data_IF_608061935337
#
_entry.id   IF_608061935337
#
_cell.length_a   1.000
_cell.length_b   1.000
_cell.length_c   1.000
_cell.angle_alpha   90.00
_cell.angle_beta   90.00
_cell.angle_gamma   90.00
#
_symmetry.space_group_name_H-M   'P 1'
#
loop_
_entity.id
_entity.type
_entity.pdbx_description
1 polymer ?
#
# COMPACT_ATOMS: atom_id res chain seq x y z
N UNK A 1 16.91 17.65 -7.71
CA UNK A 1 16.76 15.66 -7.37
C UNK A 1 15.47 15.83 -8.01
N UNK A 2 15.18 15.84 -9.41
CA UNK A 2 13.97 15.73 -9.85
C UNK A 2 13.92 14.26 -10.97
N UNK A 3 12.67 13.29 -10.50
CA UNK A 3 12.09 12.59 -11.26
C UNK A 3 11.48 12.43 -11.99
N UNK A 4 11.89 13.20 -13.36
CA UNK A 4 11.29 12.84 -14.68
C UNK A 4 11.61 11.31 -14.93
N UNK A 5 10.34 10.44 -14.81
CA UNK A 5 10.13 8.88 -15.43
C UNK A 5 9.52 9.47 -16.85
N UNK A 6 10.56 9.66 -18.05
CA UNK A 6 10.67 9.23 -19.37
C UNK A 6 11.35 8.12 -19.81
N UNK A 7 10.58 7.38 -20.67
CA UNK A 7 11.03 7.07 -21.87
C UNK A 7 10.68 5.29 -22.06
N UNK A 8 9.61 5.36 -22.89
CA UNK A 8 9.72 4.14 -23.61
C UNK A 8 10.60 3.70 -24.89
N UNK A 9 10.44 2.18 -25.39
CA UNK A 9 10.11 2.93 -26.91
C UNK A 9 9.38 1.26 -27.45
N UNK A 10 8.70 1.52 -28.48
CA UNK A 10 8.07 1.11 -29.50
C UNK A 10 8.67 -0.51 -29.71
N UNK A 11 8.06 -1.18 -29.67
CA UNK A 11 7.49 -2.89 -30.38
C UNK A 11 6.31 -2.92 -31.48
N UNK A 12 6.81 -2.28 -32.51
CA UNK A 12 5.98 -2.42 -33.76
C UNK A 12 6.08 -3.98 -34.17
N UNK A 13 5.49 -4.54 -34.15
CA UNK A 13 5.08 -5.99 -34.87
C UNK A 13 3.46 -6.24 -35.15
N UNK A 14 3.32 -6.67 -36.86
CA UNK A 14 2.48 -6.92 -37.51
C UNK A 14 1.34 -8.07 -36.75
N UNK A 15 0.42 -7.56 -36.07
CA UNK A 15 -0.77 -8.25 -35.79
C UNK A 15 -1.44 -9.67 -37.21
N UNK A 16 -0.78 -9.91 -37.75
CA UNK A 16 -1.59 -10.90 -38.48
C UNK A 16 -2.80 -11.50 -37.84
N UNK A 17 -4.02 -11.43 -38.22
CA UNK A 17 -5.38 -11.43 -38.04
C UNK A 17 -5.51 -12.73 -37.89
N UNK A 18 -5.01 -13.73 -36.94
CA UNK A 18 -4.61 -14.96 -37.27
C UNK A 18 -6.17 -15.82 -36.96
N UNK A 19 -7.49 -16.19 -37.73
CA UNK A 19 -8.46 -16.43 -37.40
C UNK A 19 -8.79 -17.89 -36.85
N UNK A 20 -8.24 -18.06 -35.51
CA UNK A 20 -8.72 -18.93 -34.47
C UNK A 20 -8.85 -18.61 -33.33
N UNK A 21 -9.98 -18.31 -32.93
CA UNK A 21 -11.32 -18.32 -32.09
C UNK A 21 -11.53 -19.74 -31.36
N UNK A 22 -10.38 -20.61 -30.87
CA UNK A 22 -10.67 -21.58 -29.95
C UNK A 22 -9.51 -21.52 -29.42
N UNK A 23 -8.91 -21.13 -28.25
CA UNK A 23 -8.07 -21.37 -27.00
C UNK A 23 -8.82 -20.79 -25.96
N UNK A 24 -10.10 -21.55 -25.05
CA UNK A 24 -10.50 -21.45 -24.20
C UNK A 24 -9.34 -21.44 -23.46
N UNK A 25 -8.63 -20.06 -23.03
CA UNK A 25 -7.64 -19.51 -21.87
C UNK A 25 -8.30 -20.07 -20.62
N UNK A 26 -8.08 -21.46 -20.31
CA UNK A 26 -8.47 -21.76 -18.57
C UNK A 26 -8.30 -20.64 -17.68
N UNK A 27 -9.53 -20.13 -17.44
CA UNK A 27 -9.48 -19.01 -16.63
C UNK A 27 -9.07 -19.26 -15.01
N UNK A 28 -9.03 -20.65 -14.82
CA UNK A 28 -8.22 -20.53 -13.63
C UNK A 28 -6.64 -20.21 -13.40
N UNK A 29 -6.24 -20.12 -14.87
CA UNK A 29 -4.51 -19.69 -14.37
C UNK A 29 -4.36 -18.33 -14.61
N UNK A 30 -5.37 -17.39 -14.91
CA UNK A 30 -5.18 -15.69 -14.58
C UNK A 30 -5.77 -15.58 -13.03
N UNK A 31 -6.61 -16.54 -13.00
CA UNK A 31 -7.32 -15.94 -11.24
C UNK A 31 -6.00 -16.60 -9.89
N UNK A 32 -5.58 -17.80 -10.03
CA UNK A 32 -4.24 -18.21 -9.12
C UNK A 32 -2.85 -17.16 -9.37
N UNK A 33 -2.73 -17.14 -11.02
CA UNK A 33 -2.00 -15.49 -10.84
C UNK A 33 -2.43 -14.09 -9.87
N UNK A 34 -3.16 -13.17 -9.42
CA UNK A 34 -4.12 -12.70 -9.30
C UNK A 34 -3.69 -12.91 -7.60
N UNK A 35 -3.92 -13.88 -7.17
CA UNK A 35 -3.63 -13.78 -6.30
C UNK A 35 -2.52 -14.06 -5.43
N UNK A 36 -1.75 -14.31 -6.47
CA UNK A 36 0.07 -14.60 -6.23
C UNK A 36 0.39 -12.89 -6.21
N UNK A 37 0.08 -12.63 -7.27
CA UNK A 37 0.25 -10.79 -7.58
C UNK A 37 0.04 -9.66 -6.31
N UNK A 38 -1.58 -10.18 -5.75
CA UNK A 38 -1.76 -9.37 -4.79
C UNK A 38 -1.32 -9.83 -3.56
N UNK A 39 -0.70 -10.67 -3.08
CA UNK A 39 -0.01 -11.08 -1.78
C UNK A 39 1.52 -10.69 -1.96
N UNK A 40 2.37 -10.76 -3.25
CA UNK A 40 3.38 -10.41 -3.73
C UNK A 40 3.30 -8.66 -3.39
N UNK A 41 2.56 -7.89 -4.14
CA UNK A 41 2.29 -6.40 -4.13
C UNK A 41 2.24 -6.36 -2.22
N UNK A 42 1.56 -7.04 -1.57
CA UNK A 42 0.90 -6.53 0.03
C UNK A 42 2.56 -7.02 0.93
N UNK A 43 3.48 -7.70 0.34
CA UNK A 43 4.31 -8.24 1.14
C UNK A 43 5.81 -6.82 0.33
N UNK A 44 5.38 -6.68 -0.31
CA UNK A 44 6.06 -5.84 -0.89
C UNK A 44 5.81 -4.34 -0.33
N UNK A 45 4.58 -3.74 -0.26
CA UNK A 45 4.06 -2.92 1.03
C UNK A 45 4.19 -2.75 2.29
N UNK A 46 4.44 -3.78 2.97
CA UNK A 46 4.93 -4.10 3.87
C UNK A 46 6.40 -4.19 4.37
N UNK A 47 7.36 -4.35 3.02
CA UNK A 47 8.59 -4.33 3.31
C UNK A 47 9.16 -2.84 3.22
N UNK A 48 8.01 -2.19 2.54
CA UNK A 48 8.29 -0.64 2.30
C UNK A 48 8.02 0.20 3.49
N UNK A 49 7.29 -0.40 4.12
CA UNK A 49 6.57 0.76 5.79
C UNK A 49 7.58 -0.43 6.67
N UNK A 50 8.37 -1.28 6.70
CA UNK A 50 9.78 -1.31 7.63
C UNK A 50 10.82 -0.93 7.10
N UNK A 51 11.19 -0.60 6.29
CA UNK A 51 12.49 0.13 5.43
C UNK A 51 11.81 1.88 6.00
N UNK A 52 10.79 1.80 5.93
CA UNK A 52 10.63 3.83 6.07
C UNK A 52 10.74 4.07 7.67
N UNK A 53 10.27 2.68 8.59
CA UNK A 53 10.44 2.64 9.98
C UNK A 53 11.95 3.07 10.27
N UNK A 54 12.73 1.88 9.47
CA UNK A 54 14.38 1.73 9.48
C UNK A 54 15.18 2.69 9.49
N UNK A 55 14.56 3.66 8.70
CA UNK A 55 15.43 5.20 8.20
C UNK A 55 14.81 5.92 8.93
N UNK A 56 13.73 5.77 9.55
CA UNK A 56 13.21 7.25 10.99
C UNK A 56 14.27 6.91 11.78
N UNK A 57 14.15 6.15 12.10
CA UNK A 57 14.86 5.42 13.21
C UNK A 57 16.36 5.53 13.79
N UNK A 58 16.83 5.28 12.03
CA UNK A 58 18.53 5.71 12.01
C UNK A 58 18.86 7.06 11.59
N UNK A 59 17.82 7.91 11.18
CA UNK A 59 18.02 9.38 11.18
C UNK A 59 18.04 10.14 12.49
N UNK A 60 17.09 9.88 13.22
CA UNK A 60 16.73 10.21 14.47
C UNK A 60 17.92 10.00 15.62
N UNK A 61 18.42 8.74 15.50
CA UNK A 61 19.34 8.46 16.18
C UNK A 61 20.84 9.36 15.73
N UNK A 62 21.17 9.63 14.48
CA UNK A 62 22.12 10.31 14.31
C UNK A 62 22.04 11.80 14.51
N UNK A 63 20.70 12.41 14.65
CA UNK A 63 20.24 13.51 14.72
C UNK A 63 20.42 14.05 16.38
N UNK A 64 19.52 12.83 17.29
CA UNK A 64 20.20 12.69 18.19
C UNK A 64 21.76 13.15 19.11
N UNK A 65 22.58 12.24 18.38
CA UNK A 65 23.74 12.50 18.59
C UNK A 65 24.48 13.41 18.16
N UNK A 66 24.31 14.17 16.81
CA UNK A 66 24.15 15.57 16.63
C UNK A 66 23.53 16.70 17.55
N UNK A 67 23.06 16.33 18.28
CA UNK A 67 22.67 17.56 18.90
C UNK A 67 23.33 17.52 21.18
N UNK A 68 24.14 15.91 20.74
CA UNK A 68 24.65 15.73 22.11
C UNK A 68 25.86 16.51 21.59
N UNK A 69 26.35 15.86 20.76
CA UNK A 69 28.25 16.47 20.20
C UNK A 69 28.10 17.90 20.09
N UNK A 70 26.57 19.04 19.60
CA UNK A 70 26.29 19.79 19.84
C UNK A 70 26.31 20.64 21.05
N UNK A 71 25.54 20.02 21.75
CA UNK A 71 25.81 20.67 23.40
C UNK A 71 26.92 20.79 24.29
N UNK A 72 27.91 19.89 23.56
CA UNK A 72 29.07 19.54 24.42
C UNK A 72 29.96 20.80 23.58
N UNK A 73 30.23 20.93 21.92
CA UNK A 73 30.71 22.67 21.79
C UNK A 73 30.46 23.76 21.94
N UNK A 74 29.04 23.68 22.17
CA UNK A 74 28.40 25.25 22.48
C UNK A 74 28.75 25.45 24.11
N UNK A 75 29.28 24.22 25.03
CA UNK A 75 29.42 24.42 26.35
C UNK A 75 31.31 25.03 26.50
N UNK A 76 31.68 24.12 25.77
CA UNK A 76 33.36 24.40 25.59
C UNK A 76 33.76 25.84 25.29
N UNK A 77 32.50 26.33 24.42
CA UNK A 77 32.83 27.93 23.53
C UNK A 77 32.27 28.93 24.58
N UNK A 78 31.49 28.47 25.73
CA UNK A 78 30.81 29.66 26.74
C UNK A 78 31.79 28.76 28.02
N UNK A 79 32.70 27.70 28.24
CA UNK A 79 33.83 28.20 29.55
C UNK A 79 34.75 28.53 28.96
N UNK A 80 35.16 28.65 27.43
CA UNK A 80 36.11 29.41 27.38
C UNK A 80 36.17 30.99 26.72
N UNK A 81 34.80 31.60 27.00
CA UNK A 81 34.51 33.15 26.98
C UNK A 81 34.62 33.11 28.53
N UNK A 82 33.73 32.48 29.90
CA UNK A 82 34.56 32.85 31.17
C UNK A 82 35.88 32.40 31.31
N UNK A 83 36.51 32.04 30.95
CA UNK A 83 38.21 31.61 31.32
C UNK A 83 38.68 32.98 30.66
N UNK A 84 38.77 33.42 29.48
CA UNK A 84 39.19 34.81 28.88
C UNK A 84 38.53 35.99 29.36
N UNK A 85 36.99 35.96 29.82
CA UNK A 85 36.80 37.52 30.52
C UNK A 85 37.32 37.44 32.05
N UNK A 86 37.22 35.98 32.94
CA UNK A 86 37.69 36.31 34.24
C UNK A 86 39.36 36.35 34.26
N UNK A 87 39.85 35.92 32.95
CA UNK A 87 41.22 36.06 33.38
C UNK A 87 41.90 37.80 33.09
N UNK A 88 41.15 38.12 32.13
CA UNK A 88 41.28 39.86 32.11
C UNK A 88 40.51 40.42 33.41
N UNK A 89 39.37 40.19 33.67
CA UNK A 89 39.15 40.67 35.43
C UNK A 89 40.02 40.70 36.35
N UNK A 90 40.77 39.70 36.16
CA UNK A 90 41.30 39.66 37.80
C UNK A 90 42.67 40.28 37.24
N UNK A 91 43.58 40.45 36.37
CA UNK A 91 44.53 40.66 36.18
C UNK A 91 44.04 42.89 36.17
N UNK A 92 42.40 42.68 35.02
CA UNK A 92 42.56 44.35 35.98
C UNK A 92 42.40 45.01 37.30
N UNK A 93 41.44 44.04 38.28
CA UNK A 93 41.51 43.89 39.47
C UNK A 93 42.98 44.42 40.33
N UNK A 94 43.77 43.23 39.85
CA UNK A 94 45.25 43.36 40.36
C UNK A 94 45.67 44.97 40.17
N UNK A 95 45.73 45.46 39.12
CA UNK A 95 46.10 46.62 38.66
C UNK A 95 45.38 47.65 38.93
N UNK A 96 44.06 47.88 39.18
CA UNK A 96 43.50 48.73 39.61
C UNK A 96 43.13 48.69 41.25
N UNK A 97 43.62 47.86 41.88
CA UNK A 97 43.88 47.63 43.49
C UNK A 97 45.02 48.18 43.71
N UNK A 98 46.07 48.62 43.10
CA UNK A 98 47.52 49.24 43.37
C UNK A 98 47.24 50.80 42.68
N UNK A 99 46.04 50.87 41.94
CA UNK A 99 45.86 51.92 41.47
C UNK A 99 44.07 53.08 41.55
N UNK A 100 43.84 52.92 42.82
CA UNK A 100 42.46 53.04 42.78
C UNK A 100 41.79 54.48 41.83
N UNK A 101 42.64 55.44 41.82
CA UNK A 101 42.33 56.59 40.97
C UNK A 101 41.72 56.19 39.50
N UNK A 102 42.70 54.71 39.05
CA UNK A 102 41.80 54.45 37.73
C UNK A 102 40.59 53.62 37.67
N UNK A 103 39.85 53.39 38.37
CA UNK A 103 38.86 53.00 38.46
C UNK A 103 37.77 53.58 38.11
N UNK A 104 37.62 55.29 37.93
CA UNK A 104 36.45 56.64 37.47
C UNK A 104 36.85 56.39 35.55
N UNK A 105 38.26 56.27 35.59
CA UNK A 105 38.46 56.49 34.04
C UNK A 105 37.61 55.31 32.88
N UNK A 106 37.42 56.82 31.49
CA UNK A 106 36.29 56.00 30.94
C UNK A 106 36.74 54.57 30.19
N UNK A 107 38.15 54.32 29.98
CA UNK A 107 38.69 53.30 29.46
C UNK A 107 38.97 52.13 30.68
N UNK A 108 38.92 52.58 31.58
CA UNK A 108 38.33 51.54 32.64
C UNK A 108 36.64 50.80 32.44
N UNK A 109 36.33 51.97 32.43
CA UNK A 109 34.58 51.63 32.41
C UNK A 109 34.57 50.66 30.74
N UNK A 110 34.68 50.79 30.06
CA UNK A 110 35.16 50.03 28.48
C UNK A 110 35.58 48.68 28.89
N UNK A 111 36.29 48.56 29.40
CA UNK A 111 36.73 47.35 29.84
C UNK A 111 36.07 46.49 29.96
N UNK A 112 35.37 46.90 31.84
CA UNK A 112 34.25 46.24 32.55
C UNK A 112 33.20 45.92 31.65
N UNK A 113 32.59 46.75 30.59
CA UNK A 113 31.41 46.83 29.86
C UNK A 113 31.63 46.17 28.96
N UNK A 114 32.70 45.38 28.41
CA UNK A 114 33.57 44.52 27.05
C UNK A 114 32.82 43.02 28.12
N UNK A 115 33.88 43.15 29.27
CA UNK A 115 34.05 42.14 30.35
C UNK A 115 32.67 41.48 30.33
N UNK A 116 32.09 42.34 30.84
CA UNK A 116 30.69 41.76 31.30
C UNK A 116 29.53 41.72 29.57
N UNK A 117 29.90 41.86 28.96
CA UNK A 117 29.00 41.74 27.47
C UNK A 117 29.23 40.34 27.52
N UNK A 118 30.92 40.04 27.45
CA UNK A 118 31.87 38.73 27.14
C UNK A 118 30.83 37.52 27.96
N UNK A 119 30.88 37.82 29.10
CA UNK A 119 29.88 36.88 30.56
C UNK A 119 28.33 36.50 29.75
N UNK A 120 28.23 37.70 29.35
CA UNK A 120 26.58 37.50 28.80
C UNK A 120 26.51 36.68 27.66
N UNK A 121 27.24 36.39 27.37
CA UNK A 121 27.05 35.91 25.74
C UNK A 121 28.00 34.35 25.84
N UNK A 122 28.83 34.07 27.14
CA UNK A 122 29.34 33.00 27.97
C UNK A 122 27.44 32.30 28.32
N UNK A 123 26.89 32.74 28.88
CA UNK A 123 25.87 32.61 29.84
C UNK A 123 24.83 32.08 28.63
N UNK A 124 24.45 32.38 27.54
CA UNK A 124 23.61 32.61 26.84
C UNK A 124 24.15 31.14 25.89
N UNK A 125 25.56 30.59 25.63
CA UNK A 125 25.63 29.50 25.26
C UNK A 125 26.00 28.78 25.86
N UNK A 126 26.08 28.59 27.21
CA UNK A 126 25.71 27.37 28.32
C UNK A 126 24.08 27.13 28.33
N UNK A 127 23.41 28.37 28.08
CA UNK A 127 21.75 27.99 28.20
C UNK A 127 21.64 27.08 27.03
N UNK A 128 22.05 27.37 25.36
CA UNK A 128 22.22 26.74 24.41
C UNK A 128 22.34 25.51 24.41
N UNK A 129 23.70 25.24 24.85
CA UNK A 129 24.36 23.90 25.36
C UNK A 129 22.91 22.49 26.01
N UNK A 130 22.40 23.77 27.41
CA UNK A 130 21.67 22.83 27.87
C UNK A 130 20.31 22.51 27.22
N UNK A 131 19.84 23.48 26.33
CA UNK A 131 18.87 23.17 25.49
C UNK A 131 18.90 21.87 24.56
N UNK A 132 19.68 22.22 24.34
CA UNK A 132 20.34 20.95 23.14
C UNK A 132 20.19 19.75 24.05
N UNK A 133 21.20 19.53 25.12
CA UNK A 133 21.40 18.58 25.28
C UNK A 133 20.26 17.53 26.30
N UNK A 134 18.90 18.44 26.52
CA UNK A 134 17.94 18.16 27.56
C UNK A 134 16.64 17.95 26.61
N UNK A 135 16.24 19.16 25.73
CA UNK A 135 15.24 19.25 25.26
C UNK A 135 14.92 18.84 23.93
N UNK A 136 15.96 19.33 23.12
CA UNK A 136 16.29 19.02 22.03
C UNK A 136 16.41 17.30 21.98
N UNK A 137 17.51 16.31 22.39
CA UNK A 137 17.42 15.02 22.83
C UNK A 137 16.33 14.20 22.75
N UNK A 138 15.88 14.85 23.92
CA UNK A 138 14.10 14.45 24.42
C UNK A 138 13.22 14.56 23.59
N UNK A 139 12.70 15.39 22.98
CA UNK A 139 12.21 15.48 21.67
C UNK A 139 12.27 14.17 20.76
N UNK A 140 13.44 14.45 20.22
CA UNK A 140 14.17 13.02 19.23
C UNK A 140 14.04 11.88 19.72
N UNK A 141 13.87 12.10 21.21
CA UNK A 141 13.45 10.13 21.67
C UNK A 141 11.95 10.05 21.96
N UNK A 142 11.32 11.14 22.09
CA UNK A 142 10.11 11.01 22.10
C UNK A 142 9.25 11.04 20.66
N UNK A 143 10.09 11.57 19.49
CA UNK A 143 9.75 11.14 18.09
C UNK A 143 10.46 9.67 17.59
N UNK A 144 10.89 9.35 18.32
CA UNK A 144 11.45 7.84 17.95
C UNK A 144 10.69 7.19 18.24
N UNK A 145 10.33 6.85 19.56
CA UNK A 145 9.09 6.36 20.45
C UNK A 145 7.57 6.60 19.73
N UNK A 146 7.25 7.56 19.17
CA UNK A 146 5.90 7.92 18.23
C UNK A 146 6.20 7.23 16.59
N UNK A 147 7.36 7.18 15.96
CA UNK A 147 7.81 6.46 14.61
C UNK A 147 7.85 4.96 15.25
N UNK A 148 7.91 4.78 16.17
CA UNK A 148 7.78 2.68 16.45
C UNK A 148 6.36 2.54 16.43
N UNK A 149 5.50 3.61 17.59
CA UNK A 149 4.19 3.38 18.02
C UNK A 149 3.03 3.25 16.58
N UNK A 150 3.47 4.77 16.18
CA UNK A 150 2.73 4.71 14.55
C UNK A 150 2.78 3.87 13.60
N UNK A 151 3.83 3.47 13.03
CA UNK A 151 4.40 2.09 12.35
C UNK A 151 3.64 0.36 12.86
N UNK A 152 3.25 0.11 14.08
CA UNK A 152 2.92 -1.00 14.72
C UNK A 152 1.32 -0.49 14.32
N UNK A 153 0.32 0.55 14.29
CA UNK A 153 -0.51 0.57 14.34
C UNK A 153 -0.76 0.72 12.71
N UNK A 154 -0.12 1.48 12.19
CA UNK A 154 0.09 0.93 10.69
C UNK A 154 -0.12 -0.20 9.40
N UNK A 155 0.71 -1.10 10.42
CA UNK A 155 0.85 -2.55 10.22
C UNK A 155 -0.23 -3.06 10.29
N UNK A 156 -1.09 -3.15 11.83
CA UNK A 156 -2.08 -3.59 11.93
C UNK A 156 -3.20 -3.42 11.33
N UNK A 157 -3.20 -1.96 10.65
CA UNK A 157 -4.77 -1.24 9.69
C UNK A 157 -4.44 -1.77 8.09
N UNK A 158 -3.05 -2.15 8.27
CA UNK A 158 -2.60 -2.65 6.92
C UNK A 158 -2.92 -4.02 6.42
N UNK A 159 -2.65 -4.86 7.46
CA UNK A 159 -2.91 -6.52 7.67
C UNK A 159 -4.41 -6.59 7.76
N UNK A 160 -5.41 -5.84 8.15
CA UNK A 160 -6.82 -5.86 8.31
C UNK A 160 -6.90 -5.82 6.84
N UNK A 161 -6.85 -4.67 6.36
CA UNK A 161 -7.31 -4.15 5.29
C UNK A 161 -6.76 -5.73 3.91
N UNK A 162 -5.34 -5.95 4.07
CA UNK A 162 -5.18 -7.19 2.93
C UNK A 162 -5.81 -8.28 3.17
N UNK A 163 -5.90 -8.60 4.56
CA UNK A 163 -6.64 -9.69 4.59
C UNK A 163 -8.12 -9.44 4.40
N UNK A 164 -9.04 -8.16 4.31
CA UNK A 164 -10.41 -8.46 3.68
C UNK A 164 -10.67 -8.39 2.29
N UNK A 165 -9.66 -8.02 1.37
CA UNK A 165 -8.87 -7.96 -0.11
C UNK A 165 -8.73 -9.66 -0.39
N UNK A 166 -8.02 -10.23 0.21
CA UNK A 166 -8.08 -11.68 -0.15
C UNK A 166 -9.01 -12.57 0.26
N UNK A 167 -10.26 -12.21 1.44
CA UNK A 167 -11.09 -13.23 1.73
C UNK A 167 -12.06 -12.37 0.52
N UNK A 168 -12.57 -11.19 0.04
CA UNK A 168 -13.26 -11.05 -1.06
C UNK A 168 -13.02 -11.74 -2.58
N UNK A 169 -11.34 -11.36 -2.45
CA UNK A 169 -10.92 -12.17 -4.11
C UNK A 169 -11.19 -13.94 -3.72
N UNK A 170 -10.88 -14.38 -2.95
CA UNK A 170 -11.27 -15.69 -2.58
C UNK A 170 -12.84 -16.22 -3.13
N UNK A 171 -13.57 -15.38 -2.16
CA UNK A 171 -15.25 -16.02 -2.51
C UNK A 171 -15.27 -15.15 -3.97
N UNK A 172 -14.76 -14.32 -4.55
CA UNK A 172 -14.84 -14.12 -6.46
C UNK A 172 -14.65 -15.29 -6.77
N UNK A 173 -13.50 -15.83 -6.53
CA UNK A 173 -12.89 -16.84 -6.94
C UNK A 173 -14.33 -18.30 -7.41
N UNK A 174 -14.21 -18.29 -5.41
CA UNK A 174 -15.36 -19.34 -5.62
C UNK A 174 -16.60 -19.16 -6.49
N UNK A 175 -16.90 -18.07 -6.94
CA UNK A 175 -18.15 -17.76 -7.15
C UNK A 175 -18.46 -17.96 -8.61
N UNK A 176 -16.86 -17.72 -9.17
CA UNK A 176 -16.63 -17.82 -10.79
C UNK A 176 -16.21 -19.33 -10.84
N UNK A 177 -16.00 -20.19 -9.96
CA UNK A 177 -15.58 -21.75 -10.24
C UNK A 177 -16.95 -22.77 -10.19
N UNK A 178 -17.94 -21.87 -9.15
CA UNK A 178 -19.59 -22.02 -9.30
C UNK A 178 -20.19 -21.55 -10.40
N UNK A 179 -19.99 -20.41 -11.10
CA UNK A 179 -20.40 -19.92 -12.15
C UNK A 179 -19.93 -21.07 -13.75
N UNK A 180 -18.95 -21.30 -13.76
CA UNK A 180 -18.42 -22.33 -14.33
C UNK A 180 -19.12 -23.66 -14.91
N UNK A 181 -18.80 -24.05 -13.43
CA UNK A 181 -20.25 -25.34 -13.47
C UNK A 181 -21.49 -25.10 -13.42
N UNK A 182 -21.99 -24.65 -12.83
CA UNK A 182 -23.10 -23.67 -13.55
C UNK A 182 -23.69 -23.73 -15.10
N UNK A 183 -22.69 -23.09 -15.77
CA UNK A 183 -22.69 -22.90 -17.42
C UNK A 183 -22.20 -24.14 -18.03
N UNK A 184 -21.50 -25.17 -17.47
CA UNK A 184 -21.27 -26.61 -18.12
C UNK A 184 -22.57 -27.43 -18.10
N UNK A 185 -22.92 -27.33 -16.71
CA UNK A 185 -24.18 -28.15 -16.53
C UNK A 185 -25.36 -27.55 -17.53
N UNK A 186 -25.58 -26.22 -17.51
CA UNK A 186 -26.70 -25.47 -18.40
C UNK A 186 -26.44 -26.65 -20.05
N UNK A 187 -24.82 -26.53 -20.56
CA UNK A 187 -24.82 -26.23 -21.87
C UNK A 187 -25.12 -27.84 -21.97
N UNK A 188 -24.92 -28.53 -21.33
CA UNK A 188 -25.10 -30.03 -21.50
C UNK A 188 -26.51 -30.33 -21.52
N UNK A 189 -27.04 -29.56 -20.58
CA UNK A 189 -28.61 -29.46 -20.54
C UNK A 189 -29.44 -29.57 -21.92
N UNK A 190 -29.03 -28.19 -22.78
CA UNK A 190 -28.97 -27.64 -24.12
C UNK A 190 -28.77 -28.82 -25.25
N UNK A 191 -27.86 -29.43 -25.09
CA UNK A 191 -27.33 -30.36 -26.01
C UNK A 191 -28.13 -31.21 -25.65
N UNK A 192 -28.88 -32.09 -24.88
CA UNK A 192 -29.81 -32.90 -24.47
C UNK A 192 -30.90 -32.58 -24.93
N UNK A 193 -31.54 -31.70 -24.46
CA UNK A 193 -32.46 -31.10 -24.97
C UNK A 193 -32.97 -31.08 -26.47
N UNK A 194 -31.70 -30.47 -27.35
CA UNK A 194 -31.98 -30.41 -29.02
C UNK A 194 -31.87 -31.91 -29.45
N UNK A 195 -31.32 -32.68 -28.86
CA UNK A 195 -31.35 -34.31 -29.57
C UNK A 195 -32.79 -35.13 -29.23
N UNK A 196 -33.30 -34.44 -28.36
CA UNK A 196 -34.79 -35.21 -27.82
C UNK A 196 -35.40 -34.37 -28.68
N UNK A 197 -35.29 -33.19 -28.99
CA UNK A 197 -36.24 -31.91 -30.15
C UNK A 197 -36.28 -32.74 -31.23
N UNK A 198 -34.78 -32.97 -31.88
CA UNK A 198 -34.34 -33.83 -32.75
C UNK A 198 -34.88 -35.11 -33.50
N UNK A 199 -34.98 -36.17 -32.28
CA UNK A 199 -35.92 -37.26 -32.10
C UNK A 199 -37.52 -36.60 -32.59
N UNK A 200 -38.06 -36.15 -31.52
CA UNK A 200 -39.49 -35.80 -31.89
C UNK A 200 -39.77 -35.58 -33.34
N UNK A 201 -38.56 -34.54 -33.94
CA UNK A 201 -39.12 -33.82 -35.29
C UNK A 201 -38.96 -34.98 -36.07
N UNK A 202 -37.87 -35.96 -36.07
CA UNK A 202 -37.82 -37.36 -37.12
C UNK A 202 -39.01 -37.97 -36.81
N UNK A 203 -39.32 -38.33 -35.60
CA UNK A 203 -40.56 -39.38 -35.61
C UNK A 203 -41.95 -38.59 -35.90
N UNK A 204 -41.73 -37.01 -36.34
CA UNK A 204 -43.50 -36.84 -36.84
C UNK A 204 -42.83 -36.82 -37.79
N UNK A 205 -41.99 -36.45 -38.89
CA UNK A 205 -41.61 -36.40 -40.39
C UNK A 205 -41.91 -38.06 -40.78
N UNK A 206 -41.24 -38.94 -40.00
CA UNK A 206 -41.63 -40.46 -40.60
C UNK A 206 -43.39 -40.61 -40.26
N UNK A 207 -44.09 -39.98 -39.66
CA UNK A 207 -45.64 -40.43 -39.19
C UNK A 207 -45.93 -39.31 -40.65
N UNK A 208 -45.51 -38.11 -40.92
CA UNK A 208 -46.32 -37.37 -42.11
C UNK A 208 -45.53 -38.17 -43.57
N UNK A 209 -44.41 -38.21 -43.36
CA UNK A 209 -44.10 -39.44 -44.88
C UNK A 209 -44.95 -40.74 -44.84
N UNK A 210 -45.86 -41.35 -43.98
CA UNK A 210 -46.88 -42.42 -44.03
C UNK A 210 -48.01 -42.00 -44.34
N UNK A 211 -48.65 -40.54 -44.60
CA UNK A 211 -49.98 -40.04 -44.56
C UNK A 211 -50.42 -40.03 -43.29
N UNK A 212 -49.92 -40.50 -41.62
CA UNK A 212 -50.37 -40.67 -40.71
C UNK A 212 -50.35 -38.99 -39.93
N UNK A 213 -51.42 -38.61 -39.50
CA UNK A 213 -51.52 -37.80 -38.08
C UNK A 213 -50.22 -38.37 -37.38
N UNK A 214 -49.15 -37.22 -37.12
CA UNK A 214 -48.18 -37.46 -36.11
C UNK A 214 -48.01 -37.53 -34.59
N UNK A 215 -49.74 -37.25 -34.71
CA UNK A 215 -50.64 -37.56 -33.09
C UNK A 215 -51.19 -39.17 -32.65
N UNK A 216 -51.53 -39.64 -33.91
CA UNK A 216 -51.53 -40.96 -33.80
C UNK A 216 -50.60 -41.92 -33.94
N UNK A 217 -49.47 -41.61 -33.96
CA UNK A 217 -48.12 -42.26 -33.92
C UNK A 217 -47.75 -42.57 -32.78
N UNK A 218 -47.64 -43.99 -32.29
CA UNK A 218 -46.96 -43.93 -30.81
C UNK A 218 -45.89 -43.53 -30.80
N UNK A 219 -45.02 -43.97 -31.28
CA UNK A 219 -43.48 -43.54 -31.64
C UNK A 219 -43.62 -42.03 -31.90
N UNK A 220 -44.32 -41.09 -32.13
CA UNK A 220 -44.03 -39.25 -31.83
C UNK A 220 -44.51 -39.48 -30.27
N UNK A 221 -45.40 -39.91 -30.09
CA UNK A 221 -45.86 -39.63 -28.46
C UNK A 221 -45.12 -40.00 -27.86
N UNK A 222 -44.54 -41.76 -27.91
CA UNK A 222 -42.77 -41.92 -26.97
C UNK A 222 -42.12 -40.70 -27.09
N UNK A 223 -41.56 -40.44 -28.26
CA UNK A 223 -40.45 -39.17 -28.27
C UNK A 223 -41.18 -37.88 -27.57
N UNK A 224 -42.49 -37.46 -27.92
CA UNK A 224 -42.97 -36.45 -27.18
C UNK A 224 -43.04 -36.49 -25.32
N UNK A 225 -43.43 -37.94 -25.27
CA UNK A 225 -43.29 -37.62 -23.64
C UNK A 225 -41.72 -37.73 -23.10
N UNK A 226 -40.96 -37.96 -24.03
CA UNK A 226 -39.66 -38.07 -23.67
C UNK A 226 -38.54 -36.19 -23.73
N UNK A 227 -39.18 -36.01 -24.68
CA UNK A 227 -39.10 -34.43 -24.43
C UNK A 227 -39.87 -33.97 -23.46
N UNK A 228 -40.92 -33.96 -23.20
CA UNK A 228 -41.55 -33.22 -22.24
C UNK A 228 -41.90 -33.38 -20.23
N UNK A 229 -40.50 -34.93 -20.26
CA UNK A 229 -40.53 -35.84 -19.17
C UNK A 229 -39.14 -35.09 -18.53
N UNK A 230 -38.33 -34.03 -19.60
CA UNK A 230 -37.02 -33.72 -18.99
C UNK A 230 -37.48 -31.88 -18.31
N UNK A 231 -37.96 -31.71 -17.25
CA UNK A 231 -37.78 -30.26 -16.88
C UNK A 231 -36.56 -29.57 -16.52
N UNK A 232 -36.07 -30.30 -16.33
CA UNK A 232 -34.03 -29.31 -16.66
C UNK A 232 -34.10 -28.93 -17.96
N UNK A 233 -34.86 -29.35 -19.05
CA UNK A 233 -34.91 -28.59 -20.18
C UNK A 233 -35.12 -27.47 -20.40
N UNK A 234 -36.27 -27.13 -19.40
CA UNK A 234 -36.52 -25.62 -19.38
C UNK A 234 -36.58 -24.81 -18.38
N UNK A 235 -35.99 -25.27 -17.36
CA UNK A 235 -35.52 -24.08 -16.44
C UNK A 235 -34.18 -23.61 -16.41
N UNK A 236 -32.96 -24.45 -17.39
CA UNK A 236 -32.05 -24.09 -17.00
C UNK A 236 -31.78 -22.76 -18.27
N UNK A 237 -32.38 -22.90 -18.93
CA UNK A 237 -32.97 -21.72 -20.25
C UNK A 237 -33.21 -20.70 -19.58
N UNK A 238 -34.20 -20.42 -18.49
CA UNK A 238 -34.74 -19.47 -18.00
C UNK A 238 -33.51 -18.59 -17.32
N UNK A 239 -32.57 -19.63 -16.39
CA UNK A 239 -31.65 -19.05 -15.54
C UNK A 239 -30.68 -18.27 -16.46
N UNK A 240 -30.03 -18.84 -17.87
CA UNK A 240 -29.33 -18.49 -19.06
C UNK A 240 -29.22 -17.04 -19.58
N UNK A 241 -30.71 -16.59 -19.66
CA UNK A 241 -31.42 -16.02 -20.21
C UNK A 241 -31.72 -14.21 -18.85
N UNK A 242 -31.89 -14.98 -17.58
CA UNK A 242 -31.40 -14.10 -16.69
C UNK A 242 -30.04 -13.45 -16.54
N UNK A 243 -29.15 -14.11 -16.18
CA UNK A 243 -27.89 -13.94 -16.26
C UNK A 243 -26.99 -13.17 -17.36
N UNK A 244 -27.54 -13.28 -18.58
CA UNK A 244 -27.10 -12.87 -19.85
C UNK A 244 -27.50 -11.61 -19.55
N UNK A 245 -28.94 -11.03 -19.42
CA UNK A 245 -29.26 -9.67 -19.20
C UNK A 245 -29.04 -8.96 -17.77
N UNK A 246 -27.93 -9.61 -16.86
CA UNK A 246 -27.13 -9.10 -15.69
C UNK A 246 -25.83 -8.41 -16.08
N UNK A 247 -25.25 -8.91 -17.09
CA UNK A 247 -23.80 -8.66 -17.45
C UNK A 247 -23.90 -7.56 -18.99
N UNK A 248 -25.10 -7.11 -19.14
CA UNK A 248 -25.35 -5.80 -20.21
C UNK A 248 -25.71 -5.03 -19.79
N UNK A 249 -25.56 -4.74 -18.26
CA UNK A 249 -25.98 -3.38 -17.42
C UNK A 249 -24.52 -3.44 -16.91
#
# INVERSE_FOLDING_TARGET
>A
MDYSCGLGPHFGGSLKRSSNIRRSISSSKYIGGIDWHLRTQFIEQAKCLDLKLDIDCTVLAELQEFYRRRAVVEQEYADALVKLANGLKQRHVNETSKRPHWAPYTTTTILNTLLGSTLRVSEAHALLSDLFAKQMVQRLVDMDEDAVRLHKQCREMMSACQERVLISTAKLQQDQREYGTKQLTALEANRQRRRAEEKMQLAAQKAKSKNKDPKSSQRFLRAQNEFSSHPQFFLLLRSQSNVCCILRK
#
